data_IF_627553009188
#
_entry.id   IF_627553009188
#
_cell.length_a   1.000
_cell.length_b   1.000
_cell.length_c   1.000
_cell.angle_alpha   90.00
_cell.angle_beta   90.00
_cell.angle_gamma   90.00
#
_symmetry.space_group_name_H-M   'P 1'
#
loop_
_entity.id
_entity.type
_entity.pdbx_description
1 polymer ?
#
# COMPACT_ATOMS: atom_id res chain seq x y z
N UNK A 1 36.59 -28.32 23.79
CA UNK A 1 35.84 -27.35 22.79
C UNK A 1 35.16 -26.24 23.55
N UNK A 2 36.01 -25.05 23.64
CA UNK A 2 35.33 -24.10 24.34
C UNK A 2 34.69 -23.17 23.13
N UNK A 3 33.48 -23.60 22.88
CA UNK A 3 32.63 -22.00 22.01
C UNK A 3 33.44 -20.73 22.27
N UNK A 4 34.08 -19.91 21.38
CA UNK A 4 34.63 -18.91 21.14
C UNK A 4 33.32 -17.83 21.39
N UNK A 5 33.25 -17.14 22.11
CA UNK A 5 31.52 -15.97 22.00
C UNK A 5 31.97 -14.98 21.19
N UNK A 6 30.51 -15.41 20.66
CA UNK A 6 30.59 -14.94 19.41
C UNK A 6 30.53 -13.30 19.19
N UNK A 7 31.81 -12.82 18.12
CA UNK A 7 32.43 -11.64 18.37
C UNK A 7 30.85 -11.18 17.59
N UNK A 8 29.98 -9.95 18.57
CA UNK A 8 28.79 -9.00 18.22
C UNK A 8 29.40 -8.18 17.39
N UNK A 9 30.34 -8.23 17.22
CA UNK A 9 31.46 -6.72 16.43
C UNK A 9 30.95 -6.98 14.91
N UNK A 10 31.08 -8.08 14.63
CA UNK A 10 30.62 -8.61 12.87
C UNK A 10 29.31 -8.19 12.27
N UNK A 11 29.04 -7.59 11.36
CA UNK A 11 27.94 -7.67 10.28
C UNK A 11 27.51 -9.33 10.20
N UNK A 12 26.70 -9.16 10.39
CA UNK A 12 25.74 -10.82 10.49
C UNK A 12 26.00 -10.74 9.14
N UNK A 13 25.87 -12.70 9.20
CA UNK A 13 26.00 -13.49 8.22
C UNK A 13 25.43 -12.90 7.24
N UNK A 14 25.75 -13.72 5.44
CA UNK A 14 25.12 -13.33 4.07
C UNK A 14 23.61 -14.27 4.44
N UNK A 15 23.43 -15.10 5.18
CA UNK A 15 22.03 -15.65 5.65
C UNK A 15 20.90 -14.72 5.68
N UNK A 16 21.42 -13.84 7.12
CA UNK A 16 20.36 -12.67 7.15
C UNK A 16 20.19 -11.53 6.44
N UNK A 17 21.20 -10.90 5.64
CA UNK A 17 21.02 -10.48 4.59
C UNK A 17 19.61 -10.89 3.59
N UNK A 18 20.17 -12.25 3.69
CA UNK A 18 19.26 -12.88 2.40
C UNK A 18 17.96 -13.26 2.84
N UNK A 19 17.81 -13.24 3.94
CA UNK A 19 16.59 -13.19 5.11
C UNK A 19 15.85 -11.58 4.96
N UNK A 20 16.24 -11.08 5.28
CA UNK A 20 15.88 -9.61 5.06
C UNK A 20 15.69 -9.12 3.47
N UNK A 21 16.24 -9.15 2.58
CA UNK A 21 16.04 -9.30 0.75
C UNK A 21 14.87 -10.01 0.53
N UNK A 22 14.53 -11.63 1.11
CA UNK A 22 13.42 -12.13 0.96
C UNK A 22 12.26 -11.77 1.58
N UNK A 23 12.18 -11.59 2.69
CA UNK A 23 10.98 -10.63 3.58
C UNK A 23 10.17 -9.54 2.42
N UNK A 24 11.22 -9.05 1.79
CA UNK A 24 11.20 -7.44 1.06
C UNK A 24 10.42 -8.18 -0.09
N UNK A 25 10.92 -9.24 -0.70
CA UNK A 25 10.30 -9.75 -2.14
C UNK A 25 8.82 -10.23 -1.84
N UNK A 26 8.81 -11.16 -0.43
CA UNK A 26 7.44 -11.36 -0.16
C UNK A 26 6.37 -10.63 -0.22
N UNK A 27 6.64 -9.32 0.77
CA UNK A 27 5.58 -8.08 0.69
C UNK A 27 5.84 -7.15 -0.24
N UNK A 28 6.30 -7.51 -1.20
CA UNK A 28 6.25 -6.20 -2.96
C UNK A 28 5.13 -7.58 -3.37
N UNK A 29 5.29 -8.83 -3.39
CA UNK A 29 3.85 -9.36 -4.05
C UNK A 29 2.85 -9.69 -3.11
N UNK A 30 2.71 -9.41 -1.66
CA UNK A 30 1.21 -9.38 -1.43
C UNK A 30 1.10 -8.00 -0.90
N UNK A 31 1.75 -6.84 -1.66
CA UNK A 31 0.92 -5.49 -1.94
C UNK A 31 0.55 -5.33 -3.01
N UNK A 32 0.77 -6.28 -4.55
CA UNK A 32 -0.04 -6.21 -5.68
C UNK A 32 -1.31 -6.44 -5.41
N UNK A 33 -1.78 -8.04 -4.53
CA UNK A 33 -2.83 -8.20 -4.46
C UNK A 33 -4.03 -7.63 -3.55
N UNK A 34 -3.79 -6.67 -2.60
CA UNK A 34 -4.42 -5.68 -1.97
C UNK A 34 -5.78 -4.62 -2.59
N UNK A 35 -4.66 -3.97 -3.58
CA UNK A 35 -5.41 -2.99 -4.15
C UNK A 35 -6.51 -3.90 -5.10
N UNK A 36 -6.21 -4.55 -5.54
CA UNK A 36 -7.08 -5.71 -6.61
C UNK A 36 -8.59 -6.03 -5.94
N UNK A 37 -8.30 -6.54 -4.32
CA UNK A 37 -9.20 -6.72 -3.65
C UNK A 37 -10.06 -5.49 -3.20
N UNK A 38 -8.91 -4.77 -2.49
CA UNK A 38 -9.78 -3.41 -2.12
C UNK A 38 -10.33 -2.79 -3.12
N UNK A 39 -10.69 -2.51 -4.37
CA UNK A 39 -11.40 -2.17 -5.86
C UNK A 39 -12.40 -3.08 -5.84
N UNK A 40 -12.58 -4.23 -6.21
CA UNK A 40 -13.25 -4.99 -6.34
C UNK A 40 -14.64 -5.08 -4.86
N UNK A 41 -14.08 -5.28 -3.48
CA UNK A 41 -15.16 -5.01 -2.47
C UNK A 41 -15.79 -3.47 -2.58
N UNK A 42 -14.81 -2.84 -2.45
CA UNK A 42 -15.55 -1.10 -2.81
C UNK A 42 -16.77 -1.01 -4.24
N UNK A 43 -16.29 -1.70 -5.23
CA UNK A 43 -17.75 -1.67 -6.24
C UNK A 43 -18.45 -2.84 -5.88
N UNK A 44 -18.62 -3.55 -5.32
CA UNK A 44 -19.30 -4.30 -4.72
C UNK A 44 -20.17 -3.58 -3.42
N UNK A 45 -19.65 -2.59 -2.73
CA UNK A 45 -20.62 -2.49 -1.61
C UNK A 45 -21.41 -1.03 -2.23
N UNK A 46 -20.27 -0.46 -3.28
CA UNK A 46 -21.43 0.72 -4.18
C UNK A 46 -23.00 0.23 -5.53
N UNK A 47 -22.20 -0.93 -5.76
CA UNK A 47 -23.50 -1.72 -6.46
C UNK A 47 -24.81 -1.84 -5.34
N UNK A 48 -24.63 -2.24 -3.97
CA UNK A 48 -25.69 -2.16 -2.98
C UNK A 48 -26.11 -0.65 -2.27
N UNK A 49 -24.93 0.40 -2.28
CA UNK A 49 -25.56 1.50 -1.92
C UNK A 49 -26.45 1.92 -2.86
N UNK A 50 -26.11 2.24 -4.53
CA UNK A 50 -26.59 2.67 -5.33
C UNK A 50 -27.58 1.99 -5.61
N UNK A 51 -28.09 0.68 -5.53
CA UNK A 51 -29.38 0.03 -6.23
C UNK A 51 -30.57 0.67 -5.91
N UNK A 52 -31.20 0.94 -6.60
CA UNK A 52 -32.50 1.55 -6.86
C UNK A 52 -33.57 1.55 -5.34
N UNK A 53 -33.57 -0.14 -5.11
CA UNK A 53 -34.60 -0.65 -4.10
C UNK A 53 -33.66 -0.75 -2.70
N UNK A 54 -32.15 -0.49 -2.75
CA UNK A 54 -31.42 -0.79 -1.10
C UNK A 54 -32.42 -0.02 -0.34
N UNK A 55 -32.82 -0.46 0.72
CA UNK A 55 -33.15 -0.23 2.13
C UNK A 55 -32.26 1.04 2.89
N UNK A 56 -32.67 2.05 3.27
CA UNK A 56 -31.87 2.97 3.57
C UNK A 56 -30.69 2.49 4.29
N UNK A 57 -31.25 1.44 5.31
CA UNK A 57 -29.98 0.60 6.41
C UNK A 57 -29.09 -0.02 5.58
N UNK A 58 -29.17 -0.53 4.47
CA UNK A 58 -28.59 -1.17 3.21
C UNK A 58 -27.64 -0.53 3.11
N UNK A 59 -27.93 0.73 2.45
CA UNK A 59 -27.08 1.62 2.37
C UNK A 59 -26.08 2.37 3.23
N UNK A 60 -26.49 2.56 4.62
CA UNK A 60 -25.23 2.82 5.10
C UNK A 60 -24.67 1.88 6.20
N UNK A 61 -25.19 0.73 5.71
CA UNK A 61 -24.27 -0.43 6.37
C UNK A 61 -23.29 -0.27 5.20
N UNK A 62 -23.70 -0.23 3.88
CA UNK A 62 -22.44 -0.43 3.03
C UNK A 62 -21.13 0.69 2.87
N UNK A 63 -22.12 2.09 3.23
CA UNK A 63 -21.14 3.07 3.05
C UNK A 63 -20.00 3.24 4.44
N UNK A 64 -20.69 2.52 5.73
CA UNK A 64 -19.80 2.46 6.68
C UNK A 64 -18.57 1.07 5.97
N UNK A 65 -19.21 -0.05 5.75
CA UNK A 65 -18.10 -0.72 5.48
C UNK A 65 -16.83 -0.85 4.80
N UNK A 66 -17.66 0.66 3.38
CA UNK A 66 -16.54 0.94 2.80
C UNK A 66 -15.95 1.82 2.89
N UNK A 67 -16.28 2.76 4.19
CA UNK A 67 -15.01 3.40 4.53
C UNK A 67 -14.18 2.65 5.46
N UNK A 68 -14.52 1.02 6.39
CA UNK A 68 -13.78 1.18 7.13
C UNK A 68 -12.55 0.14 6.37
N UNK A 69 -13.37 -0.61 5.00
CA UNK A 69 -12.33 -1.44 4.17
C UNK A 69 -10.93 -0.40 3.64
N UNK A 70 -11.21 1.25 3.66
CA UNK A 70 -10.70 2.35 2.98
C UNK A 70 -9.62 2.14 3.81
N UNK A 71 -10.26 2.21 5.00
CA UNK A 71 -8.70 3.16 6.38
C UNK A 71 -8.29 1.62 6.84
N UNK A 72 -9.00 0.39 6.59
CA UNK A 72 -7.93 -0.72 7.16
C UNK A 72 -6.91 -0.90 5.58
N UNK A 73 -7.23 -0.74 4.28
CA UNK A 73 -5.84 -0.78 3.32
C UNK A 73 -5.25 0.38 3.36
N UNK A 74 -5.66 1.65 4.00
CA UNK A 74 -4.86 2.84 4.15
C UNK A 74 -3.54 2.32 5.30
N UNK A 75 -4.19 1.75 5.87
CA UNK A 75 -3.33 1.50 7.63
C UNK A 75 -2.37 0.29 7.16
N UNK A 76 -3.16 -0.69 6.10
CA UNK A 76 -1.78 -1.73 5.58
C UNK A 76 -0.96 -1.44 5.00
N UNK A 77 -1.34 -0.36 3.73
CA UNK A 77 -0.52 0.36 2.66
C UNK A 77 1.08 0.77 3.47
N UNK A 78 0.34 1.90 4.55
CA UNK A 78 1.10 2.91 5.59
C UNK A 78 2.71 1.47 6.09
N UNK A 79 2.11 0.26 6.85
CA UNK A 79 2.61 -0.36 7.42
C UNK A 79 3.51 -1.19 6.38
N UNK A 80 3.33 -1.51 5.27
CA UNK A 80 3.97 -2.00 4.07
C UNK A 80 5.23 -1.12 3.91
N UNK A 81 4.75 0.65 3.33
CA UNK A 81 5.87 1.47 3.37
C UNK A 81 6.81 1.56 4.29
N UNK A 82 6.24 1.68 5.93
CA UNK A 82 7.57 1.40 6.47
C UNK A 82 8.16 0.34 6.67
N UNK A 83 7.67 -0.72 6.78
CA UNK A 83 8.67 -1.53 6.36
C UNK A 83 9.45 -2.11 5.58
N UNK A 84 9.37 -1.88 4.30
CA UNK A 84 9.89 -1.64 2.78
C UNK A 84 11.04 -0.63 3.11
N UNK A 85 10.96 0.33 3.79
CA UNK A 85 11.63 1.52 4.32
C UNK A 85 12.72 1.32 5.23
N UNK A 86 12.25 0.42 5.91
CA UNK A 86 13.20 -0.07 7.53
C UNK A 86 14.29 -1.03 6.83
N UNK A 87 13.69 -1.93 5.80
CA UNK A 87 14.58 -3.14 5.36
C UNK A 87 15.55 -2.31 4.34
N UNK A 88 14.88 -1.27 3.49
CA UNK A 88 15.82 -0.84 2.47
C UNK A 88 17.30 -0.29 3.65
N UNK A 89 16.93 0.82 4.33
CA UNK A 89 18.25 1.33 5.00
C UNK A 89 18.36 0.28 6.04
N UNK A 90 18.27 -0.83 6.60
CA UNK A 90 18.71 -1.92 7.52
C UNK A 90 20.30 -2.43 6.13
N UNK A 91 19.32 -2.94 4.59
CA UNK A 91 20.18 -3.65 3.77
C UNK A 91 21.36 -2.63 3.19
N UNK A 92 21.31 -1.41 3.26
CA UNK A 92 22.11 -0.39 2.89
C UNK A 92 23.48 -0.18 3.56
N UNK A 93 22.91 -0.36 4.89
CA UNK A 93 24.21 -0.41 6.63
C UNK A 93 24.60 -1.43 6.00
N UNK A 94 24.17 -2.49 6.49
CA UNK A 94 25.03 -3.89 5.88
C UNK A 94 25.32 -3.54 4.71
N UNK A 95 25.18 -3.24 3.45
CA UNK A 95 25.86 -3.23 2.55
C UNK A 95 27.83 -2.08 2.22
N UNK A 96 27.27 -1.32 3.19
CA UNK A 96 28.36 -0.16 3.55
C UNK A 96 29.19 -0.73 4.60
N UNK A 97 28.92 -1.13 5.40
CA UNK A 97 29.81 -1.82 6.26
C UNK A 97 30.84 -3.48 5.65
N UNK A 98 30.01 -3.84 5.09
CA UNK A 98 30.41 -5.04 4.81
C UNK A 98 31.51 -5.25 3.00
N UNK A 99 30.85 -4.20 2.36
CA UNK A 99 31.52 -3.68 1.19
C UNK A 99 31.73 -1.78 1.05
N UNK A 100 32.10 -1.49 1.82
CA UNK A 100 32.39 -0.21 1.86
C UNK A 100 31.51 0.90 1.17
N UNK A 101 30.38 0.19 0.78
CA UNK A 101 29.47 0.96 -0.42
C UNK A 101 28.19 0.10 -0.59
N UNK A 102 26.82 0.83 -0.49
CA UNK A 102 25.64 0.75 -0.76
C UNK A 102 25.47 0.19 -2.07
N UNK A 103 25.32 -1.03 -2.85
CA UNK A 103 25.14 -1.61 -4.35
C UNK A 103 23.91 -1.45 -4.37
N UNK A 104 22.79 -2.41 -3.72
CA UNK A 104 21.60 -2.59 -4.20
C UNK A 104 20.34 -2.32 -3.76
N UNK A 105 20.55 -1.77 -2.57
CA UNK A 105 19.47 -1.19 -1.51
C UNK A 105 19.59 0.41 -1.04
N UNK A 106 18.73 0.58 -0.53
CA UNK A 106 18.30 2.39 0.23
C UNK A 106 18.44 3.14 -0.74
N UNK A 107 19.23 4.45 -0.26
CA UNK A 107 19.09 5.19 -1.36
C UNK A 107 20.19 5.62 -2.39
N UNK A 108 21.03 4.91 -2.34
CA UNK A 108 21.84 5.13 -3.44
C UNK A 108 21.50 4.06 -4.96
N UNK A 109 20.75 2.94 -4.49
CA UNK A 109 19.70 2.24 -5.57
C UNK A 109 18.24 3.19 -5.85
N UNK A 110 17.87 3.29 -4.69
CA UNK A 110 16.91 4.44 -5.07
C UNK A 110 17.04 5.80 -6.24
N UNK A 111 18.21 6.37 -5.72
CA UNK A 111 18.80 7.71 -6.49
C UNK A 111 19.03 7.05 -7.94
N UNK A 112 19.70 5.71 -8.43
CA UNK A 112 19.81 5.55 -9.38
C UNK A 112 18.82 4.48 -10.18
N UNK A 113 17.72 4.40 -9.66
CA UNK A 113 16.42 3.63 -10.26
C UNK A 113 15.62 5.35 -10.76
N UNK A 114 15.58 6.01 -10.35
CA UNK A 114 15.11 7.30 -10.45
C UNK A 114 15.55 8.25 -11.21
N UNK A 115 17.08 7.61 -11.56
CA UNK A 115 17.48 8.77 -12.75
C UNK A 115 17.61 7.85 -14.20
N UNK A 116 17.47 6.45 -13.94
CA UNK A 116 17.03 5.42 -15.25
C UNK A 116 15.53 6.27 -15.78
N UNK A 117 15.72 6.48 -17.38
CA UNK A 117 14.46 6.56 -17.87
C UNK A 117 13.69 5.59 -18.19
N UNK A 118 12.72 5.63 -17.77
CA UNK A 118 11.84 4.06 -17.87
C UNK A 118 11.30 4.01 -19.41
N UNK A 119 12.00 4.81 -20.21
CA UNK A 119 11.33 4.12 -21.71
C UNK A 119 9.93 4.56 -22.13
N UNK A 120 9.16 4.92 -21.13
CA UNK A 120 7.52 5.24 -21.13
C UNK A 120 6.73 6.42 -22.21
N UNK A 121 7.64 6.63 -23.21
CA UNK A 121 6.82 7.72 -23.40
C UNK A 121 6.56 9.04 -22.73
N UNK A 122 5.24 9.22 -22.93
CA UNK A 122 4.56 10.45 -22.25
C UNK A 122 4.33 9.82 -20.68
N UNK A 123 4.14 8.69 -21.01
CA UNK A 123 3.98 7.99 -19.22
C UNK A 123 5.19 8.35 -18.39
N UNK A 124 6.37 8.86 -18.84
CA UNK A 124 7.96 8.53 -18.56
C UNK A 124 7.72 9.72 -16.99
N UNK A 125 6.68 11.06 -17.07
CA UNK A 125 6.59 11.77 -15.94
C UNK A 125 5.73 10.94 -14.79
N UNK A 126 4.85 9.98 -14.94
CA UNK A 126 4.00 9.14 -14.11
C UNK A 126 4.53 8.40 -13.45
N UNK A 127 6.23 7.57 -13.96
CA UNK A 127 6.61 6.42 -12.92
C UNK A 127 7.63 7.32 -11.95
N UNK A 128 8.02 8.68 -12.17
CA UNK A 128 8.56 9.14 -11.12
C UNK A 128 7.46 9.56 -9.72
N UNK A 129 6.15 9.61 -9.63
CA UNK A 129 4.80 9.41 -8.99
C UNK A 129 5.31 7.88 -7.80
N UNK A 130 5.62 8.25 -6.54
CA UNK A 130 5.45 7.36 -5.83
C UNK A 130 4.16 6.78 -5.66
N UNK A 131 4.16 5.34 -5.99
CA UNK A 131 2.79 4.52 -5.88
C UNK A 131 2.26 4.45 -4.46
N UNK A 132 2.63 4.73 -3.57
CA UNK A 132 1.94 5.02 -2.13
C UNK A 132 1.25 6.02 -2.05
N UNK A 133 1.59 7.21 -2.83
CA UNK A 133 0.76 8.65 -3.16
C UNK A 133 -0.52 8.21 -4.00
N UNK A 134 -0.36 7.48 -4.99
CA UNK A 134 -1.18 7.43 -6.13
C UNK A 134 -2.02 6.50 -5.37
N UNK A 135 -2.01 5.49 -5.03
CA UNK A 135 -2.72 4.52 -4.40
C UNK A 135 -3.85 4.95 -3.13
N UNK A 136 -2.87 5.90 -2.27
CA UNK A 136 -3.63 6.83 -1.31
C UNK A 136 -4.46 7.40 -1.44
N UNK A 137 -3.81 8.24 -2.72
CA UNK A 137 -5.42 9.22 -3.79
C UNK A 137 -6.25 8.53 -3.96
N UNK A 138 -6.14 7.14 -4.67
CA UNK A 138 -7.19 6.62 -5.66
C UNK A 138 -8.23 6.07 -4.26
N UNK A 139 -7.80 5.29 -3.24
CA UNK A 139 -8.63 4.58 -2.02
C UNK A 139 -9.32 5.86 -1.74
N UNK A 140 -8.90 7.14 -1.30
CA UNK A 140 -9.21 8.33 -0.56
C UNK A 140 -10.53 8.53 -1.31
N UNK A 141 -10.58 8.66 -2.56
CA UNK A 141 -11.44 9.23 -3.46
C UNK A 141 -12.83 8.27 -2.86
N UNK A 142 -12.72 6.77 -2.67
CA UNK A 142 -13.95 6.33 -2.78
C UNK A 142 -14.50 6.75 -1.30
N UNK A 143 -13.30 6.56 -0.32
CA UNK A 143 -14.24 7.22 0.98
C UNK A 143 -14.81 8.45 0.92
N UNK A 144 -14.28 9.57 0.04
CA UNK A 144 -15.23 10.81 -0.34
C UNK A 144 -16.89 10.30 -0.44
N UNK A 145 -16.70 9.80 -1.98
CA UNK A 145 -17.84 8.91 -2.44
C UNK A 145 -18.76 8.25 -1.34
N UNK A 146 -18.33 7.65 -0.86
CA UNK A 146 -19.09 6.90 0.36
C UNK A 146 -19.92 7.97 1.71
N UNK A 147 -18.59 8.88 2.28
CA UNK A 147 -19.09 10.03 2.49
C UNK A 147 -20.36 10.66 2.04
N UNK A 148 -20.18 11.07 1.19
CA UNK A 148 -21.59 11.43 0.04
C UNK A 148 -22.41 10.75 -0.08
N UNK A 149 -22.11 9.57 -0.19
CA UNK A 149 -23.86 8.98 -0.33
C UNK A 149 -24.39 8.14 1.37
N UNK A 150 -23.43 8.42 1.87
CA UNK A 150 -24.09 8.30 3.95
C UNK A 150 -24.62 9.58 3.97
N UNK A 151 -24.54 10.65 3.77
CA UNK A 151 -25.29 11.99 3.93
C UNK A 151 -26.55 11.98 3.17
N UNK A 152 -26.36 11.69 1.68
CA UNK A 152 -27.43 11.78 1.45
C UNK A 152 -28.62 10.66 1.49
N UNK A 153 -28.07 9.88 1.91
CA UNK A 153 -28.97 7.99 2.46
C UNK A 153 -29.79 9.02 4.04
N UNK A 154 -29.12 9.70 5.08
CA UNK A 154 -29.35 10.36 5.52
C UNK A 154 -30.51 11.41 5.67
N UNK A 155 -30.17 11.92 4.94
CA UNK A 155 -30.71 13.62 4.83
C UNK A 155 -31.66 13.55 3.80
N UNK A 156 -31.51 13.17 2.87
CA UNK A 156 -32.52 12.70 1.73
C UNK A 156 -32.67 11.66 1.11
N UNK A 157 -33.40 10.65 1.57
CA UNK A 157 -33.20 8.83 1.80
C UNK A 157 -34.41 8.52 0.39
N UNK A 158 -34.83 9.73 -0.40
CA UNK A 158 -35.87 9.38 -1.37
C UNK A 158 -35.30 10.36 -2.87
N UNK A 159 -33.81 10.95 -2.44
CA UNK A 159 -33.36 11.41 -3.29
C UNK A 159 -32.29 9.91 -4.41
N UNK A 160 -32.41 8.84 -3.54
CA UNK A 160 -31.39 7.60 -4.15
C UNK A 160 -32.54 6.66 -4.57
N UNK A 161 -33.82 6.35 -4.15
CA UNK A 161 -34.84 5.52 -4.53
C UNK A 161 -35.66 5.79 -5.54
N UNK A 162 -36.07 4.81 -6.49
CA UNK A 162 -36.85 4.91 -7.66
C UNK A 162 -38.05 5.08 -7.13
N UNK A 163 -38.49 6.78 -7.92
CA UNK A 163 -40.08 7.43 -7.88
C UNK A 163 -40.86 6.09 -8.34
N UNK A 164 -42.25 5.83 -7.67
CA UNK A 164 -43.18 4.57 -8.38
C UNK A 164 -43.78 5.18 -9.46
#
# INVERSE_FOLDING_TARGET
>A
MKQEPERLDLPPGPEVYAAVAARRNQFDSLLWQVPALSLAGQAFLFSVALAPDARVLARIVACVLSLTITGLTLHLFARHRQGEITDAHWLETYEIERYGRGLAHGRTWQSNRNATNADAGWLTSWTRIGSFRLWSIGLSLFSVFSVVILVISIVAPRALQRSP
#
